data_IF_186984596802
#
_entry.id   IF_186984596802
#
_cell.length_a   1.000
_cell.length_b   1.000
_cell.length_c   1.000
_cell.angle_alpha   90.00
_cell.angle_beta   90.00
_cell.angle_gamma   90.00
#
_symmetry.space_group_name_H-M   'P 1'
#
loop_
_entity.id
_entity.type
_entity.pdbx_description
1 polymer ?
#
# COMPACT_ATOMS: atom_id res chain seq x y z
N UNK A 1 6.32 13.03 -10.12
CA UNK A 1 6.01 14.91 -10.25
C UNK A 1 6.65 15.61 -9.29
N UNK A 2 6.49 15.03 -8.58
CA UNK A 2 7.55 16.01 -6.96
C UNK A 2 9.13 16.39 -7.36
N UNK A 3 9.50 14.80 -7.79
CA UNK A 3 11.14 14.60 -7.88
C UNK A 3 11.65 15.25 -9.16
N UNK A 4 10.25 15.28 -10.81
CA UNK A 4 10.67 16.27 -11.55
C UNK A 4 10.75 17.28 -11.23
N UNK A 5 9.75 17.89 -10.89
CA UNK A 5 9.56 19.16 -10.35
C UNK A 5 10.62 19.62 -9.49
N UNK A 6 10.91 18.92 -8.31
CA UNK A 6 12.27 19.70 -7.61
C UNK A 6 13.98 19.53 -8.42
N UNK A 7 13.96 18.37 -9.01
CA UNK A 7 14.99 18.70 -10.66
C UNK A 7 14.95 19.64 -11.25
N UNK A 8 13.99 20.08 -11.74
CA UNK A 8 13.63 21.54 -12.39
C UNK A 8 14.16 22.88 -11.84
N UNK A 9 13.44 22.53 -10.95
CA UNK A 9 13.55 23.97 -9.96
C UNK A 9 14.80 24.26 -8.77
N UNK A 10 15.55 23.14 -8.83
CA UNK A 10 16.78 23.32 -7.78
C UNK A 10 17.90 22.66 -8.44
N UNK A 11 17.88 21.43 -9.73
CA UNK A 11 19.10 21.16 -10.68
C UNK A 11 20.03 20.77 -9.73
N UNK A 12 20.96 21.16 -9.55
CA UNK A 12 22.17 20.81 -8.37
C UNK A 12 21.76 20.69 -7.36
N UNK A 13 21.26 21.71 -6.97
CA UNK A 13 21.12 21.58 -5.05
C UNK A 13 20.15 20.59 -4.86
N UNK A 14 19.04 19.96 -5.21
CA UNK A 14 17.84 18.83 -5.29
C UNK A 14 19.20 17.61 -4.43
N UNK A 15 20.35 17.21 -4.94
CA UNK A 15 21.32 16.33 -4.28
C UNK A 15 21.58 16.67 -3.05
N UNK A 16 21.68 17.77 -2.34
CA UNK A 16 21.34 18.50 -0.91
C UNK A 16 20.75 17.58 -0.45
N UNK A 17 19.13 17.08 -0.87
CA UNK A 17 18.19 16.23 0.02
C UNK A 17 19.13 15.06 0.83
N UNK A 18 19.69 14.41 -0.32
CA UNK A 18 20.68 12.89 -0.27
C UNK A 18 21.93 13.57 0.66
N UNK A 19 22.17 14.26 1.59
CA UNK A 19 22.95 14.41 2.35
C UNK A 19 22.19 15.29 3.86
N UNK A 20 22.39 14.40 4.74
CA UNK A 20 21.44 14.94 6.25
C UNK A 20 22.36 16.32 6.63
N UNK A 21 21.47 17.06 7.28
CA UNK A 21 22.61 18.22 7.58
C UNK A 21 23.15 17.34 8.91
N UNK A 22 24.37 17.68 9.38
CA UNK A 22 25.47 17.54 10.25
C UNK A 22 26.20 16.15 10.52
N UNK A 23 26.30 15.13 9.12
CA UNK A 23 26.95 13.96 9.57
C UNK A 23 28.36 13.84 9.33
N UNK A 24 29.46 13.28 9.86
CA UNK A 24 30.54 13.13 9.75
C UNK A 24 30.76 12.88 8.46
N UNK A 25 31.80 13.59 7.82
CA UNK A 25 32.16 13.53 6.41
C UNK A 25 32.35 12.19 6.07
N UNK A 26 33.44 11.20 6.93
CA UNK A 26 33.96 10.27 6.64
C UNK A 26 32.89 9.41 6.34
N UNK A 27 31.68 9.52 6.73
CA UNK A 27 30.20 8.15 6.90
C UNK A 27 29.32 8.57 5.71
N UNK A 28 30.04 9.82 5.14
CA UNK A 28 28.88 10.31 4.00
C UNK A 28 28.79 9.77 3.23
N UNK A 29 29.69 9.62 2.33
CA UNK A 29 29.65 8.49 1.09
C UNK A 29 28.41 7.34 1.79
N UNK A 30 28.48 5.97 2.74
CA UNK A 30 27.86 5.32 3.00
C UNK A 30 26.01 6.09 3.28
N UNK A 31 26.24 7.09 4.20
CA UNK A 31 24.62 7.52 4.21
C UNK A 31 23.72 8.14 3.20
N UNK A 32 24.57 8.33 2.12
CA UNK A 32 24.07 8.56 0.26
C UNK A 32 23.57 8.17 -0.05
N UNK A 33 23.66 6.60 0.57
CA UNK A 33 23.46 5.43 -0.54
C UNK A 33 22.16 4.67 0.46
N UNK A 34 22.28 4.99 1.25
CA UNK A 34 20.86 4.38 2.41
C UNK A 34 19.74 5.53 2.42
N UNK A 35 19.78 6.98 1.78
CA UNK A 35 19.09 8.06 1.67
C UNK A 35 18.52 7.69 0.66
N UNK A 36 19.20 7.56 -0.26
CA UNK A 36 18.71 7.39 -1.78
C UNK A 36 18.00 6.12 -1.71
N UNK A 37 18.03 4.90 -1.19
CA UNK A 37 17.43 3.66 -1.35
C UNK A 37 15.95 3.97 -0.48
N UNK A 38 16.13 4.59 0.51
CA UNK A 38 15.04 5.10 1.23
C UNK A 38 13.68 5.80 0.60
N UNK A 39 14.36 7.15 0.02
CA UNK A 39 13.95 7.84 -1.21
C UNK A 39 13.10 7.23 -1.73
N UNK A 40 13.89 6.18 -2.39
CA UNK A 40 12.76 5.21 -3.94
C UNK A 40 11.99 4.57 -3.00
N UNK A 41 12.64 4.00 -1.92
CA UNK A 41 11.66 2.83 -1.15
C UNK A 41 10.19 3.40 -0.87
N UNK A 42 10.11 4.69 -0.60
CA UNK A 42 9.54 5.85 -0.13
C UNK A 42 8.20 5.82 -1.46
N UNK A 43 8.63 6.26 -2.44
CA UNK A 43 8.09 6.30 -3.81
C UNK A 43 7.15 5.13 -3.75
N UNK A 44 8.05 4.18 -3.75
CA UNK A 44 7.02 2.44 -4.34
C UNK A 44 6.13 2.30 -3.30
N UNK A 45 6.50 2.28 -1.73
CA UNK A 45 5.92 2.18 -0.59
C UNK A 45 4.13 2.33 -0.62
N UNK A 46 3.87 3.71 -1.46
CA UNK A 46 2.75 4.60 -1.41
C UNK A 46 1.90 3.24 -2.41
N UNK A 47 2.49 3.07 -3.97
CA UNK A 47 2.09 2.32 -5.14
C UNK A 47 1.56 0.99 -4.11
N UNK A 48 2.76 0.75 -3.45
CA UNK A 48 2.13 -1.40 -3.31
C UNK A 48 1.25 -1.26 -2.11
N UNK A 49 1.08 -0.18 -1.01
CA UNK A 49 0.39 -0.17 -0.13
C UNK A 49 -1.54 -0.02 -0.49
N UNK A 50 -1.48 0.45 -1.48
CA UNK A 50 -2.72 0.47 -2.61
C UNK A 50 -3.29 -0.96 -2.71
N UNK A 51 -1.71 -0.97 -3.79
CA UNK A 51 -2.52 -2.46 -4.37
C UNK A 51 -2.69 -3.61 -3.18
N UNK A 52 -1.89 -3.62 -2.36
CA UNK A 52 -1.93 -4.55 -1.42
C UNK A 52 -3.41 -4.32 -1.05
N UNK A 53 -3.67 -3.33 -0.46
CA UNK A 53 -5.07 -2.81 -0.03
C UNK A 53 -5.98 -3.51 -0.63
N UNK A 54 -6.02 -3.21 -2.10
CA UNK A 54 -7.09 -3.69 -2.83
C UNK A 54 -7.14 -5.07 -3.38
N UNK A 55 -5.71 -5.49 -3.67
CA UNK A 55 -5.58 -7.19 -4.01
C UNK A 55 -5.89 -7.85 -2.79
N UNK A 56 -6.03 -7.46 -1.41
CA UNK A 56 -6.05 -8.29 -0.61
C UNK A 56 -7.75 -8.48 0.26
N UNK A 57 -8.65 -7.50 -0.23
CA UNK A 57 -9.67 -7.28 -0.22
C UNK A 57 -10.49 -8.12 -1.41
N UNK A 58 -10.29 -7.67 -2.70
CA UNK A 58 -10.77 -8.54 -4.08
C UNK A 58 -10.39 -10.55 -3.49
N UNK A 59 -9.12 -10.89 -2.87
CA UNK A 59 -8.77 -12.10 -2.75
C UNK A 59 -9.52 -12.48 -1.56
N UNK A 60 -9.59 -11.83 -0.13
CA UNK A 60 -10.92 -12.09 1.05
C UNK A 60 -12.51 -12.53 0.56
N UNK A 61 -12.71 -11.25 -0.46
CA UNK A 61 -14.28 -11.37 -1.20
C UNK A 61 -14.41 -12.93 -1.63
N UNK A 62 -13.28 -13.22 -3.03
CA UNK A 62 -13.61 -14.75 -3.51
C UNK A 62 -13.11 -15.80 -2.89
N UNK A 63 -12.90 -15.70 -1.66
CA UNK A 63 -12.28 -16.71 -0.36
C UNK A 63 -13.80 -17.14 0.03
N UNK A 64 -14.92 -15.99 0.84
CA UNK A 64 -15.60 -15.86 1.43
C UNK A 64 -17.05 -16.00 0.25
N UNK A 65 -17.08 -15.32 -0.82
CA UNK A 65 -18.03 -16.20 -1.20
C UNK A 65 -18.14 -17.22 -2.23
N UNK A 66 -16.87 -18.15 -2.22
CA UNK A 66 -16.75 -19.40 -2.67
C UNK A 66 -17.03 -20.21 -0.91
N UNK A 67 -17.00 -20.08 -0.09
CA UNK A 67 -17.60 -20.66 1.38
C UNK A 67 -19.16 -20.29 1.75
N UNK A 68 -19.68 -18.95 1.07
CA UNK A 68 -20.94 -19.05 0.85
C UNK A 68 -21.46 -19.94 -0.47
N UNK A 69 -20.98 -20.19 -0.69
CA UNK A 69 -21.63 -21.11 -2.15
C UNK A 69 -21.92 -22.35 -1.51
N UNK A 70 -20.27 -23.02 -0.91
CA UNK A 70 -20.24 -24.18 -0.94
C UNK A 70 -21.30 -24.70 0.87
N UNK A 71 -21.54 -23.33 1.38
CA UNK A 71 -22.80 -23.71 2.58
C UNK A 71 -24.48 -23.47 1.89
N UNK A 72 -24.24 -23.00 0.56
CA UNK A 72 -26.10 -23.02 0.21
C UNK A 72 -26.18 -24.04 -0.51
N UNK A 73 -25.22 -24.39 -0.72
CA UNK A 73 -25.34 -25.84 -2.07
C UNK A 73 -25.10 -27.16 -1.29
N UNK A 74 -25.01 -26.82 0.44
CA UNK A 74 -25.21 -28.40 0.98
C UNK A 74 -26.13 -27.80 2.52
N UNK A 75 -27.20 -27.68 1.77
CA UNK A 75 -28.84 -26.86 2.37
C UNK A 75 -28.36 -26.55 3.66
N UNK A 76 -27.14 -25.57 3.96
CA UNK A 76 -27.27 -24.97 5.31
C UNK A 76 -27.16 -23.58 5.20
N UNK A 77 -28.49 -23.36 4.60
CA UNK A 77 -29.31 -21.79 4.25
C UNK A 77 -29.07 -20.78 5.84
N UNK A 78 -29.73 -21.13 6.34
CA UNK A 78 -29.41 -20.18 7.69
C UNK A 78 -27.94 -19.86 8.19
N UNK A 79 -27.03 -20.69 7.86
CA UNK A 79 -25.66 -20.65 8.08
C UNK A 79 -25.01 -19.78 7.28
N UNK A 80 -25.63 -19.88 5.81
CA UNK A 80 -25.08 -18.97 5.19
C UNK A 80 -25.09 -17.34 4.99
N UNK A 81 -26.24 -16.95 5.90
CA UNK A 81 -25.83 -15.48 6.49
C UNK A 81 -25.23 -14.71 7.01
N UNK A 82 -24.11 -15.74 7.73
CA UNK A 82 -23.24 -14.92 8.14
C UNK A 82 -22.35 -15.05 7.18
N UNK A 83 -21.72 -15.56 6.36
CA UNK A 83 -21.01 -15.29 5.17
C UNK A 83 -21.23 -14.18 4.71
N UNK A 84 -22.47 -13.95 4.54
CA UNK A 84 -23.34 -12.95 3.26
C UNK A 84 -23.01 -11.61 4.41
N UNK A 85 -23.09 -11.49 5.74
CA UNK A 85 -23.10 -10.38 6.48
C UNK A 85 -21.86 -9.89 6.53
N UNK A 86 -20.50 -11.21 6.64
CA UNK A 86 -19.13 -10.51 6.51
C UNK A 86 -18.80 -9.87 5.16
N UNK A 87 -19.51 -10.28 3.75
CA UNK A 87 -18.96 -9.76 2.62
C UNK A 87 -19.70 -8.32 2.47
N UNK A 88 -20.63 -7.83 3.04
CA UNK A 88 -21.39 -6.54 3.45
C UNK A 88 -20.53 -5.70 3.83
N UNK A 89 -19.74 -6.37 5.33
CA UNK A 89 -18.91 -5.38 6.02
C UNK A 89 -17.52 -4.88 5.10
N UNK A 90 -16.90 -6.15 4.53
CA UNK A 90 -15.98 -5.83 3.44
C UNK A 90 -15.66 -5.27 2.58
N UNK A 91 -16.80 -5.13 1.61
CA UNK A 91 -16.95 -3.82 0.72
C UNK A 91 -17.13 -2.31 1.22
N UNK A 92 -18.15 -2.62 2.70
CA UNK A 92 -18.19 -0.87 3.36
C UNK A 92 -16.38 -1.03 3.55
N UNK A 93 -15.88 -1.59 3.84
CA UNK A 93 -14.25 -1.44 4.19
C UNK A 93 -13.34 -0.82 3.02
N UNK A 94 -13.49 -1.75 2.17
CA UNK A 94 -13.03 -1.32 0.74
C UNK A 94 -13.17 0.26 0.33
N UNK A 95 -15.12 0.44 -0.04
CA UNK A 95 -15.11 1.85 -0.51
C UNK A 95 -14.11 2.56 0.48
N UNK A 96 -14.12 2.24 1.79
CA UNK A 96 -13.48 3.36 2.88
C UNK A 96 -11.93 3.74 2.58
N UNK A 97 -11.09 2.38 2.89
CA UNK A 97 -10.26 2.63 2.00
C UNK A 97 -9.63 3.20 0.67
N UNK A 98 -10.45 2.90 -0.61
CA UNK A 98 -10.10 4.06 -1.32
C UNK A 98 -10.70 4.96 -1.51
N UNK A 99 -11.55 6.00 -0.59
CA UNK A 99 -11.53 7.37 -0.34
C UNK A 99 -10.26 7.89 0.37
N UNK A 100 -9.60 6.87 1.18
CA UNK A 100 -8.78 7.64 2.06
C UNK A 100 -7.23 7.53 1.19
#
# INVERSE_FOLDING_TARGET
>A
GVTLLGFLTWKIDFLSILMPGGAPLVLAPFLVIIETISYVARAISLGVRLAANIIAGHLLFAIISGFAFNMMSNGLVVLSFFPMLIMIFITLLEMAVAVI
#
